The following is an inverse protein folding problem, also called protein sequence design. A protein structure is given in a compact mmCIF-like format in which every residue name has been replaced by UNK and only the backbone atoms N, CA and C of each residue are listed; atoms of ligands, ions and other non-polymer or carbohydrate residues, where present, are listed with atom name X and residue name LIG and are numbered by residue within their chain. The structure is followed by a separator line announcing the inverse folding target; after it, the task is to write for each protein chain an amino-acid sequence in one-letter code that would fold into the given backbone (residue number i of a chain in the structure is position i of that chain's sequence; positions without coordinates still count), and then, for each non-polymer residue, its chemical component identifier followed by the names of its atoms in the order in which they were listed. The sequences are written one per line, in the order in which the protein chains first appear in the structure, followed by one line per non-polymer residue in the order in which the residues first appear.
data_IF_502950433076
#
_entry.id   IF_502950433076
#
_cell.length_a   1.000
_cell.length_b   1.000
_cell.length_c   1.000
_cell.angle_alpha   90.00
_cell.angle_beta   90.00
_cell.angle_gamma   90.00
#
_symmetry.space_group_name_H-M   'P 1'
#
loop_
_entity.id
_entity.type
_entity.pdbx_description
1 polymer ?
#
# COMPACT_ATOMS: atom_id res chain seq x y z
N UNK A 1 -38.85 26.88 40.59
CA UNK A 1 -37.67 25.62 40.36
C UNK A 1 -38.01 24.93 39.22
N UNK A 2 -37.60 25.02 38.13
CA UNK A 2 -37.34 23.34 37.38
C UNK A 2 -36.56 23.87 35.73
N UNK A 3 -35.86 24.97 35.91
CA UNK A 3 -35.77 25.29 34.38
C UNK A 3 -33.68 24.30 33.79
N UNK A 4 -33.76 23.69 34.39
CA UNK A 4 -32.69 22.54 34.38
C UNK A 4 -32.42 21.48 34.38
N UNK A 5 -33.79 21.24 33.41
CA UNK A 5 -34.13 20.08 32.72
C UNK A 5 -33.70 19.75 30.82
N UNK A 6 -33.93 21.26 30.61
CA UNK A 6 -33.75 21.10 29.19
C UNK A 6 -32.30 21.46 28.42
N UNK A 7 -31.26 21.71 29.21
CA UNK A 7 -30.12 22.20 28.53
C UNK A 7 -29.39 20.78 28.53
N UNK A 8 -29.68 19.92 29.45
CA UNK A 8 -28.53 18.32 29.27
C UNK A 8 -29.27 17.47 28.07
N UNK A 9 -30.14 17.64 26.99
CA UNK A 9 -30.53 17.07 26.27
C UNK A 9 -30.12 17.26 24.76
N UNK A 10 -29.56 18.88 24.82
CA UNK A 10 -28.75 19.39 23.43
C UNK A 10 -27.28 19.39 23.57
N UNK A 11 -26.87 19.51 24.28
CA UNK A 11 -24.98 18.94 24.21
C UNK A 11 -25.01 17.48 24.22
N UNK A 12 -25.85 16.14 24.47
CA UNK A 12 -25.60 15.13 24.06
C UNK A 12 -26.08 14.86 22.19
N UNK A 13 -26.81 16.15 21.77
CA UNK A 13 -26.90 15.74 20.55
C UNK A 13 -26.07 16.41 19.67
N UNK A 14 -24.95 17.37 19.84
CA UNK A 14 -23.93 17.59 19.66
C UNK A 14 -22.79 16.68 19.30
N UNK A 15 -22.61 16.02 20.53
CA UNK A 15 -21.84 15.14 20.66
C UNK A 15 -22.31 14.01 19.39
N UNK A 16 -23.52 13.59 19.72
CA UNK A 16 -24.07 12.13 18.73
C UNK A 16 -24.26 12.59 17.41
N UNK A 17 -23.69 13.85 16.80
CA UNK A 17 -23.63 13.95 15.22
C UNK A 17 -22.16 14.08 14.99
N UNK A 18 -21.10 13.60 15.89
CA UNK A 18 -20.41 12.97 15.47
C UNK A 18 -20.14 11.56 15.95
N UNK A 19 -21.64 10.98 15.56
CA UNK A 19 -21.70 9.73 15.54
C UNK A 19 -21.89 9.66 13.64
N UNK A 20 -20.48 8.93 13.32
CA UNK A 20 -19.86 8.24 12.15
C UNK A 20 -20.70 8.55 11.37
N UNK A 21 -20.20 9.15 10.11
CA UNK A 21 -19.99 8.49 8.50
C UNK A 21 -18.89 7.68 8.67
N UNK A 22 -19.11 7.14 8.88
CA UNK A 22 -18.00 5.44 9.06
C UNK A 22 -17.57 5.87 7.28
N UNK A 23 -16.32 5.90 7.13
CA UNK A 23 -15.79 6.54 5.57
C UNK A 23 -15.78 4.99 4.92
N UNK A 24 -17.45 4.58 4.25
CA UNK A 24 -17.04 4.05 3.19
C UNK A 24 -16.48 4.07 1.89
N UNK A 25 -14.75 3.95 2.40
CA UNK A 25 -13.93 4.30 1.13
C UNK A 25 -13.76 3.48 0.25
N UNK A 26 -14.78 3.20 -0.68
CA UNK A 26 -14.70 2.35 -1.98
C UNK A 26 -14.07 2.69 -2.89
N UNK A 27 -12.74 2.15 -3.22
CA UNK A 27 -12.07 2.02 -4.31
C UNK A 27 -12.89 0.21 -5.13
N UNK A 28 -12.94 0.76 -6.17
CA UNK A 28 -13.52 -0.32 -7.27
C UNK A 28 -14.55 -1.18 -7.00
N UNK A 29 -15.51 -0.82 -5.87
CA UNK A 29 -16.64 -1.52 -5.95
C UNK A 29 -16.30 -2.30 -4.36
N UNK A 30 -15.33 -2.82 -4.24
CA UNK A 30 -14.84 -3.16 -2.99
C UNK A 30 -14.85 -2.23 -2.01
N UNK A 31 -14.68 -2.97 -0.64
CA UNK A 31 -14.48 -2.27 0.30
C UNK A 31 -13.36 -1.42 1.10
N UNK A 32 -12.44 -1.38 -0.21
CA UNK A 32 -10.91 -0.97 -0.28
C UNK A 32 -10.94 0.33 0.00
N UNK A 33 -9.84 1.10 0.78
CA UNK A 33 -9.56 2.26 1.24
C UNK A 33 -7.86 2.79 0.46
N UNK A 34 -7.97 3.02 -0.37
CA UNK A 34 -6.76 3.68 -1.36
C UNK A 34 -5.46 4.49 -0.32
N UNK A 35 -4.88 4.16 0.06
CA UNK A 35 -3.70 4.48 0.86
C UNK A 35 -2.76 5.67 -0.14
N UNK A 36 -2.09 4.93 -1.30
CA UNK A 36 -1.32 4.86 -1.73
C UNK A 36 -1.02 4.92 -3.52
N UNK A 37 -0.68 5.74 -4.50
CA UNK A 37 -0.74 5.07 -6.04
C UNK A 37 0.45 5.83 -6.87
N UNK A 38 1.54 5.35 -7.69
CA UNK A 38 2.26 5.91 -8.31
C UNK A 38 2.51 4.79 -9.68
N UNK A 39 2.46 6.01 -10.65
CA UNK A 39 2.36 4.99 -12.23
C UNK A 39 4.36 5.08 -12.58
N UNK A 40 4.40 4.35 -13.03
CA UNK A 40 5.80 3.57 -13.61
C UNK A 40 6.15 5.33 -14.42
N UNK A 41 7.17 5.48 -14.47
CA UNK A 41 8.14 6.31 -15.34
C UNK A 41 7.74 7.83 -15.08
N UNK A 42 6.67 7.90 -13.93
CA UNK A 42 6.52 9.96 -13.18
C UNK A 42 7.74 10.03 -12.98
N UNK A 43 8.70 9.80 -13.36
CA UNK A 43 10.08 10.75 -12.48
C UNK A 43 10.23 11.33 -10.95
N UNK A 44 8.95 10.29 -10.53
CA UNK A 44 8.72 10.94 -9.17
C UNK A 44 10.09 10.03 -8.03
N UNK A 45 10.47 10.56 -6.80
CA UNK A 45 10.73 9.82 -5.77
C UNK A 45 9.36 9.08 -4.95
N UNK A 46 9.41 7.86 -4.86
CA UNK A 46 8.24 7.25 -4.43
C UNK A 46 8.44 7.35 -3.21
N UNK A 47 9.33 7.19 -2.15
CA UNK A 47 9.66 7.61 -0.62
C UNK A 47 9.53 8.76 -0.47
N UNK A 48 10.24 9.91 -0.90
CA UNK A 48 9.35 10.87 -0.75
C UNK A 48 7.80 11.36 -0.87
N UNK A 49 7.32 11.32 -2.10
CA UNK A 49 5.81 10.94 -2.45
C UNK A 49 5.26 10.42 -1.51
N UNK A 50 5.59 8.78 -0.90
CA UNK A 50 4.87 8.16 -0.02
C UNK A 50 5.10 8.99 1.54
N UNK A 51 6.32 9.46 1.74
CA UNK A 51 6.15 10.49 3.42
C UNK A 51 5.75 12.00 3.16
N UNK A 52 5.42 12.18 2.17
CA UNK A 52 4.55 13.89 1.85
C UNK A 52 3.43 14.12 2.57
N UNK A 53 3.72 14.61 3.61
CA UNK A 53 2.20 15.47 4.46
C UNK A 53 1.54 16.09 3.27
N UNK A 54 -0.04 15.36 3.15
CA UNK A 54 -1.14 16.06 2.65
C UNK A 54 -2.15 16.14 3.03
N UNK A 55 -3.10 16.76 2.80
CA UNK A 55 -4.52 16.78 3.32
C UNK A 55 -5.25 16.55 2.00
N UNK A 56 -4.70 15.76 1.17
CA UNK A 56 -6.13 14.94 0.06
C UNK A 56 -6.84 14.20 0.81
N UNK A 57 -7.75 14.30 0.40
CA UNK A 57 -9.02 13.67 1.57
C UNK A 57 -8.89 12.74 -0.32
N UNK A 58 -9.89 11.26 0.31
CA UNK A 58 -10.22 10.37 -0.99
C UNK A 58 -10.02 10.79 -2.27
N UNK A 59 -9.70 10.11 -3.41
CA UNK A 59 -10.26 10.29 -4.62
C UNK A 59 -12.25 10.12 -4.98
N UNK A 60 -12.29 11.38 -5.74
CA UNK A 60 -13.99 11.81 -5.91
C UNK A 60 -14.17 10.89 -7.27
N UNK A 61 -13.03 9.73 -7.58
CA UNK A 61 -13.21 9.05 -9.03
C UNK A 61 -13.49 7.50 -8.73
N UNK A 62 -13.99 6.69 -9.24
CA UNK A 62 -13.35 5.11 -9.53
C UNK A 62 -12.39 4.60 -9.83
N UNK A 63 -11.81 5.58 -10.39
CA UNK A 63 -10.57 5.74 -11.22
C UNK A 63 -9.19 5.58 -10.10
N UNK A 64 -8.23 4.77 -10.16
CA UNK A 64 -7.01 4.64 -9.33
C UNK A 64 -6.01 6.27 -9.97
N UNK A 65 -6.04 7.21 -9.19
CA UNK A 65 -5.44 8.62 -9.90
C UNK A 65 -3.64 7.90 -10.01
N UNK A 66 -3.13 8.57 -11.18
CA UNK A 66 -1.61 8.60 -10.88
C UNK A 66 -1.02 8.61 -10.60
N UNK A 67 -0.97 9.62 -9.04
CA UNK A 67 -0.18 9.78 -7.66
C UNK A 67 -1.79 9.73 -7.14
N UNK A 68 -1.54 9.36 -6.35
CA UNK A 68 -2.22 9.57 -5.10
C UNK A 68 -1.74 9.26 -3.51
N UNK A 69 -1.96 9.83 -2.47
CA UNK A 69 -1.39 9.90 -1.06
C UNK A 69 -2.44 10.00 -0.20
N UNK A 70 -2.72 9.68 0.52
CA UNK A 70 -4.07 9.13 1.98
C UNK A 70 -3.63 9.93 3.30
N UNK A 71 -4.21 11.11 3.25
CA UNK A 71 -3.78 11.81 4.76
C UNK A 71 -3.84 10.82 6.23
N UNK A 72 -4.69 9.51 5.74
CA UNK A 72 -4.94 8.06 6.82
C UNK A 72 -3.45 7.97 6.71
N UNK A 73 -2.10 7.90 6.13
CA UNK A 73 -0.83 7.63 6.28
C UNK A 73 0.32 8.77 7.62
N UNK A 74 -0.70 9.41 7.62
CA UNK A 74 -0.09 10.01 8.88
C UNK A 74 -0.89 9.85 10.46
N UNK A 75 -1.76 8.85 10.16
CA UNK A 75 -2.68 9.06 11.44
C UNK A 75 -1.86 7.84 12.32
N UNK A 76 -1.51 7.74 13.45
CA UNK A 76 -1.05 7.08 14.53
C UNK A 76 -2.37 6.41 14.63
N UNK A 77 -2.07 4.85 14.34
CA UNK A 77 -3.02 4.07 15.43
C UNK A 77 -4.32 3.92 14.33
N UNK A 78 -3.96 3.95 12.92
CA UNK A 78 -5.14 3.74 11.68
C UNK A 78 -5.56 2.60 12.07
N UNK A 79 -4.90 1.32 12.53
CA UNK A 79 -5.23 -0.33 12.45
C UNK A 79 -6.59 0.01 13.81
N UNK A 80 -6.89 1.14 14.73
CA UNK A 80 -7.98 0.88 15.18
C UNK A 80 -9.13 1.86 14.58
N UNK A 81 -8.66 2.32 13.59
CA UNK A 81 -9.94 2.70 12.54
C UNK A 81 -11.00 1.84 12.31
N UNK A 82 -9.97 0.69 11.76
CA UNK A 82 -10.44 -0.22 11.03
C UNK A 82 -10.67 -1.59 11.96
N UNK A 83 -11.93 -1.70 12.14
CA UNK A 83 -12.26 -2.51 13.35
C UNK A 83 -12.04 -3.86 12.67
N UNK A 84 -12.45 -4.62 11.28
CA UNK A 84 -12.36 -5.66 10.63
C UNK A 84 -11.69 -5.89 9.40
N UNK A 85 -10.58 -4.29 9.15
CA UNK A 85 -9.11 -4.89 7.94
C UNK A 85 -8.61 -4.91 8.30
N UNK A 86 -7.55 -6.12 8.94
CA UNK A 86 -6.14 -6.05 9.66
C UNK A 86 -5.16 -6.03 8.63
N UNK A 87 -5.42 -5.58 7.30
CA UNK A 87 -4.76 -6.36 5.81
C UNK A 87 -4.44 -5.17 4.93
N UNK A 88 -2.86 -4.93 5.18
CA UNK A 88 -2.13 -3.59 4.23
C UNK A 88 -2.23 -4.43 2.89
N UNK A 89 -2.22 -4.52 1.55
CA UNK A 89 -1.93 -4.62 0.50
C UNK A 89 -1.03 -3.82 -0.21
N UNK A 90 -0.21 -4.49 -0.65
CA UNK A 90 0.77 -3.66 -1.87
C UNK A 90 0.24 -4.64 -3.32
N UNK A 91 -0.05 -3.77 -4.12
CA UNK A 91 -0.46 -3.95 -5.64
C UNK A 91 0.20 -4.07 -6.65
N UNK A 92 0.36 -4.73 -7.94
CA UNK A 92 1.43 -3.91 -8.80
C UNK A 92 -0.28 -4.18 -10.03
N UNK A 93 -0.21 -3.26 -10.90
CA UNK A 93 -0.95 -3.86 -11.73
C UNK A 93 -0.59 -3.13 -13.35
N UNK A 94 -0.79 -3.62 -14.73
CA UNK A 94 -0.70 -2.67 -15.50
C UNK A 94 -1.88 -2.74 -16.67
N UNK A 95 -2.56 -1.45 -16.83
CA UNK A 95 -3.71 -1.44 -17.82
C UNK A 95 -4.85 -1.52 -17.21
N UNK A 96 -4.84 -1.51 -15.74
CA UNK A 96 -6.05 -1.94 -14.44
C UNK A 96 -5.83 -3.44 -14.42
N UNK A 97 -5.12 -4.33 -14.69
CA UNK A 97 -5.30 -5.33 -14.82
C UNK A 97 -4.57 -6.03 -13.41
N UNK A 98 -4.68 -6.60 -12.35
CA UNK A 98 -3.62 -7.41 -11.67
C UNK A 98 -2.59 -7.85 -11.50
N UNK A 99 -1.53 -7.97 -11.47
CA UNK A 99 -0.50 -8.38 -11.53
C UNK A 99 0.60 -8.99 -10.47
N UNK A 100 0.41 -8.28 -9.57
CA UNK A 100 1.14 -8.89 -8.45
C UNK A 100 0.41 -8.73 -6.97
N UNK A 101 0.32 -9.16 -6.10
CA UNK A 101 0.05 -8.55 -4.72
C UNK A 101 0.54 -8.86 -3.37
N UNK A 102 0.96 -8.47 -2.45
CA UNK A 102 1.46 -8.46 -1.20
C UNK A 102 0.41 -8.13 -0.32
N UNK A 103 0.17 -8.78 1.13
CA UNK A 103 -1.00 -8.70 2.11
C UNK A 103 0.04 -8.82 3.34
N UNK A 104 -0.06 -7.75 4.02
CA UNK A 104 0.68 -7.79 5.60
C UNK A 104 -0.48 -7.82 6.33
N UNK A 105 -0.53 -8.39 7.64
CA UNK A 105 -0.97 -7.74 9.02
C UNK A 105 -1.37 -6.70 9.51
N UNK A 106 -1.99 -5.83 9.88
CA UNK A 106 -2.09 -4.75 10.70
C UNK A 106 -2.42 -4.71 12.30
N UNK A 107 -1.52 -3.88 12.94
CA UNK A 107 -1.69 -4.19 14.15
C UNK A 107 -2.05 -3.03 14.88
N UNK A 108 -2.37 -3.14 16.16
CA UNK A 108 -2.41 -1.58 16.93
C UNK A 108 -1.06 -0.91 16.84
N UNK A 109 -0.73 0.27 17.00
CA UNK A 109 0.67 0.64 17.18
C UNK A 109 1.26 1.10 15.99
N UNK A 110 1.08 0.16 14.95
CA UNK A 110 1.87 0.28 13.22
C UNK A 110 1.69 1.54 12.92
N UNK A 111 2.60 1.83 12.35
CA UNK A 111 2.84 3.04 11.24
C UNK A 111 3.68 2.75 10.12
N UNK A 112 3.72 3.70 8.96
CA UNK A 112 4.21 3.97 7.69
C UNK A 112 5.87 3.48 7.86
N UNK A 113 6.11 3.67 8.82
CA UNK A 113 7.69 2.78 8.55
C UNK A 113 7.56 1.47 9.28
N UNK A 114 6.76 0.90 9.82
CA UNK A 114 6.90 -0.55 9.83
C UNK A 114 5.65 -1.51 9.73
N UNK A 115 4.68 -1.06 8.97
CA UNK A 115 3.72 -1.89 8.27
C UNK A 115 4.57 -3.10 7.04
N UNK A 116 5.26 -2.71 6.39
CA UNK A 116 5.68 -3.41 5.40
C UNK A 116 7.16 -4.31 6.11
N UNK A 117 6.79 -5.23 6.68
CA UNK A 117 7.98 -6.05 7.51
C UNK A 117 7.54 -7.22 7.01
N UNK A 118 8.65 -8.30 7.41
CA UNK A 118 8.82 -9.47 7.26
C UNK A 118 7.54 -10.48 7.93
N UNK A 119 7.42 -10.17 9.39
CA UNK A 119 6.54 -10.43 9.99
C UNK A 119 5.27 -10.31 10.50
N UNK A 120 5.06 -9.29 8.86
CA UNK A 120 3.66 -8.97 9.10
C UNK A 120 3.36 -9.59 7.73
N UNK A 121 4.26 -10.41 6.72
CA UNK A 121 3.74 -10.65 5.39
C UNK A 121 2.80 -11.75 5.37
N UNK A 122 1.76 -11.54 4.93
CA UNK A 122 0.47 -12.83 5.55
C UNK A 122 0.80 -13.62 3.82
N UNK A 123 0.62 -12.90 2.75
CA UNK A 123 1.04 -14.21 2.03
C UNK A 123 1.01 -13.20 0.93
N UNK A 124 1.53 -13.57 -0.82
CA UNK A 124 1.54 -13.37 -2.26
C UNK A 124 0.92 -13.66 -2.89
N UNK A 125 0.74 -13.04 -3.71
CA UNK A 125 -0.11 -13.80 -5.51
C UNK A 125 0.22 -13.07 -6.42
N UNK A 126 1.15 -13.85 -7.45
CA UNK A 126 0.81 -15.41 -7.53
C UNK A 126 1.66 -16.23 -6.89
N UNK A 127 1.22 -17.05 -6.35
CA UNK A 127 1.53 -17.80 -5.07
C UNK A 127 2.95 -18.18 -5.39
N UNK A 128 4.13 -17.68 -4.68
CA UNK A 128 5.00 -18.20 -4.39
C UNK A 128 5.65 -18.92 -3.15
N UNK A 129 7.06 -19.10 -2.40
CA UNK A 129 7.27 -19.45 -1.31
C UNK A 129 7.70 -18.03 -1.08
N UNK A 130 6.89 -18.21 0.42
CA UNK A 130 7.36 -16.74 1.18
C UNK A 130 8.54 -16.86 2.15
N UNK A 131 9.08 -18.38 2.21
CA UNK A 131 10.13 -18.60 3.38
C UNK A 131 11.34 -17.28 2.51
N UNK A 132 11.83 -16.96 3.52
CA UNK A 132 13.31 -15.95 3.53
C UNK A 132 12.90 -14.67 2.51
N UNK A 133 11.52 -14.76 2.54
CA UNK A 133 11.33 -13.09 1.51
C UNK A 133 11.54 -12.26 2.71
N UNK A 134 12.40 -11.31 2.43
CA UNK A 134 12.72 -9.64 3.10
C UNK A 134 11.87 -8.85 2.41
N UNK A 135 11.77 -7.48 3.71
CA UNK A 135 11.41 -6.51 2.70
C UNK A 135 12.51 -5.40 2.63
N UNK A 136 12.62 -4.91 1.61
CA UNK A 136 13.43 -3.67 1.92
C UNK A 136 12.72 -2.45 1.22
N UNK A 137 12.01 -1.72 2.58
CA UNK A 137 11.11 -0.59 2.29
C UNK A 137 12.45 0.66 2.53
N UNK A 138 12.19 1.68 1.72
CA UNK A 138 13.09 2.91 1.58
C UNK A 138 14.52 2.66 1.73
N UNK A 139 15.37 1.40 1.14
CA UNK A 139 16.71 1.26 1.14
C UNK A 139 17.09 2.15 -0.31
N UNK A 140 18.02 2.30 -0.25
CA UNK A 140 18.88 2.82 -1.89
C UNK A 140 18.35 3.31 -2.83
N UNK A 141 17.42 3.96 -2.50
CA UNK A 141 16.09 4.22 -3.54
C UNK A 141 15.14 3.14 -4.05
N UNK A 142 14.50 1.90 -3.27
CA UNK A 142 13.81 0.86 -3.67
C UNK A 142 12.83 0.55 -2.41
N UNK A 143 11.69 0.02 -3.07
CA UNK A 143 10.91 -0.70 -2.05
C UNK A 143 10.72 -2.06 -2.49
N UNK A 144 11.23 -2.97 -2.16
CA UNK A 144 11.19 -4.53 -2.36
C UNK A 144 10.77 -5.47 -1.32
N UNK A 145 9.99 -6.38 -1.71
CA UNK A 145 10.26 -8.08 -1.43
C UNK A 145 11.35 -8.82 -1.87
N UNK A 146 12.70 -9.02 -1.08
CA UNK A 146 13.38 -9.98 -1.67
C UNK A 146 13.52 -11.14 -1.57
N UNK A 147 14.65 -12.07 -2.10
CA UNK A 147 14.88 -13.32 -0.86
C UNK A 147 16.07 -12.76 -0.37
N UNK A 148 16.43 -13.50 0.53
CA UNK A 148 17.47 -13.04 1.50
C UNK A 148 18.39 -14.55 1.22
N UNK A 149 19.22 -14.37 0.13
CA UNK A 149 19.98 -15.73 -0.67
C UNK A 149 21.92 -15.39 -0.55
N UNK A 150 21.99 -14.35 0.09
CA UNK A 150 23.81 -14.10 0.82
C UNK A 150 24.78 -13.03 -0.37
N UNK A 151 24.03 -13.38 -1.92
CA UNK A 151 24.78 -12.86 -2.47
C UNK A 151 23.64 -12.29 -3.23
N UNK A 152 23.70 -10.64 -2.99
CA UNK A 152 22.82 -9.91 -3.87
C UNK A 152 23.69 -8.96 -4.75
N UNK A 153 23.77 -9.67 -5.92
CA UNK A 153 24.35 -8.76 -7.41
C UNK A 153 23.29 -8.45 -8.37
N UNK A 154 23.27 -7.60 -9.65
CA UNK A 154 21.81 -8.06 -10.28
C UNK A 154 21.75 -9.20 -10.70
N UNK A 155 22.45 -9.83 -11.28
CA UNK A 155 22.45 -11.29 -11.66
C UNK A 155 21.68 -12.29 -10.39
N UNK A 156 22.09 -12.74 -9.34
CA UNK A 156 21.01 -12.78 -8.53
C UNK A 156 20.19 -12.59 -7.54
N UNK A 157 20.24 -11.27 -7.87
CA UNK A 157 18.85 -10.22 -7.69
C UNK A 157 17.30 -11.05 -7.61
N UNK A 158 17.16 -11.95 -6.35
CA UNK A 158 16.06 -12.55 -6.79
C UNK A 158 14.57 -12.07 -5.45
N UNK A 159 13.51 -12.25 -5.56
CA UNK A 159 12.20 -12.21 -4.75
C UNK A 159 10.96 -11.90 -5.92
N UNK A 160 10.15 -10.89 -5.21
CA UNK A 160 8.71 -11.20 -5.56
C UNK A 160 8.38 -10.01 -6.46
N UNK A 161 8.59 -8.77 -6.15
CA UNK A 161 7.90 -7.65 -6.02
C UNK A 161 8.99 -6.87 -5.92
N UNK A 162 8.86 -5.20 -6.17
CA UNK A 162 9.76 -4.05 -5.70
C UNK A 162 8.87 -2.54 -6.79
N UNK A 163 9.37 -1.48 -6.59
CA UNK A 163 9.69 -0.23 -7.25
C UNK A 163 10.67 0.09 -6.88
N UNK A 164 11.74 0.53 -7.84
CA UNK A 164 12.91 1.18 -7.98
C UNK A 164 12.67 2.82 -8.11
N UNK A 165 12.75 3.83 -8.09
CA UNK A 165 12.73 5.26 -8.29
C UNK A 165 14.26 5.65 -8.63
N UNK A 166 15.20 4.70 -8.93
CA UNK A 166 16.90 5.18 -9.13
C UNK A 166 16.44 6.01 -10.53
N UNK A 167 17.21 6.80 -10.65
CA UNK A 167 17.39 7.68 -12.30
C UNK A 167 17.89 6.25 -12.88
N UNK A 168 19.28 6.18 -12.41
CA UNK A 168 20.18 5.12 -12.82
C UNK A 168 20.03 3.92 -12.33
N UNK A 169 19.45 2.81 -12.29
CA UNK A 169 19.80 1.63 -11.81
C UNK A 169 20.71 0.98 -11.50
N UNK A 170 20.96 0.63 -10.78
CA UNK A 170 22.94 -0.51 -11.32
C UNK A 170 22.61 -1.85 -11.60
N UNK A 171 21.19 -2.30 -11.81
CA UNK A 171 21.13 -3.36 -12.70
C UNK A 171 20.48 -2.79 -13.83
N UNK A 172 21.08 -3.36 -14.98
CA UNK A 172 20.23 -2.85 -16.76
C UNK A 172 18.99 -3.61 -16.82
N UNK A 173 18.73 -4.43 -15.94
CA UNK A 173 17.62 -5.02 -16.13
C UNK A 173 16.15 -4.05 -15.96
N UNK A 174 16.24 -3.69 -14.91
CA UNK A 174 16.13 -2.45 -14.32
C UNK A 174 15.16 -1.02 -15.32
N UNK A 175 15.88 -0.87 -16.16
CA UNK A 175 15.83 -0.38 -17.18
C UNK A 175 14.72 -0.58 -18.50
N UNK A 176 14.75 -2.13 -18.84
CA UNK A 176 13.70 -2.44 -19.73
C UNK A 176 12.13 -1.81 -19.07
N UNK A 177 12.12 -1.72 -17.33
CA UNK A 177 10.58 -1.37 -17.39
C UNK A 177 10.73 0.08 -17.55
N UNK A 178 11.65 0.55 -18.06
CA UNK A 178 11.41 2.56 -18.58
C UNK A 178 11.76 3.58 -17.79
N UNK A 179 11.39 4.07 -17.40
CA UNK A 179 11.95 5.55 -16.51
C UNK A 179 11.69 5.44 -15.34
N UNK A 180 12.32 6.11 -14.59
CA UNK A 180 11.67 6.30 -13.11
C UNK A 180 10.38 6.83 -12.56
N UNK A 181 9.64 5.97 -12.14
CA UNK A 181 10.24 4.84 -10.99
C UNK A 181 9.46 3.53 -11.86
N UNK A 182 10.64 2.61 -11.80
CA UNK A 182 10.60 1.15 -12.25
C UNK A 182 9.51 0.12 -11.53
N UNK A 183 8.58 -0.76 -11.92
CA UNK A 183 7.91 -1.29 -11.04
C UNK A 183 7.74 -2.65 -11.49
N UNK A 184 8.25 -3.39 -10.98
CA UNK A 184 8.74 -5.14 -11.30
C UNK A 184 8.14 -6.10 -10.25
N UNK A 185 8.25 -6.99 -10.58
CA UNK A 185 7.78 -8.67 -10.22
C UNK A 185 8.13 -9.85 -10.74
N UNK A 186 8.51 -10.76 -10.13
CA UNK A 186 8.99 -12.05 -10.94
C UNK A 186 7.66 -13.35 -9.97
N UNK A 187 6.95 -13.60 -11.11
CA UNK A 187 5.80 -14.08 -11.17
C UNK A 187 6.16 -15.63 -10.43
N UNK A 188 7.08 -16.15 -10.17
CA UNK A 188 7.49 -17.44 -9.99
C UNK A 188 8.63 -17.24 -8.29
N UNK A 189 9.04 -16.21 -8.00
CA UNK A 189 9.69 -15.46 -7.01
C UNK A 189 11.09 -16.21 -7.55
N UNK A 190 11.74 -15.99 -8.98
CA UNK A 190 13.28 -16.51 -9.22
C UNK A 190 13.58 -15.24 -9.30
N UNK A 191 15.16 -15.42 -9.77
CA UNK A 191 15.85 -14.36 -10.11
C UNK A 191 15.49 -13.11 -11.00
N UNK A 192 15.01 -11.64 -10.85
CA UNK A 192 14.54 -10.86 -11.26
C UNK A 192 15.06 -10.56 -12.83
N UNK A 193 16.63 -10.77 -12.88
CA UNK A 193 17.27 -10.63 -14.32
C UNK A 193 16.44 -11.80 -15.49
N UNK A 194 16.18 -12.63 -14.81
CA UNK A 194 15.67 -13.77 -16.11
C UNK A 194 14.28 -14.39 -16.01
N UNK A 195 13.01 -13.39 -15.29
CA UNK A 195 11.84 -13.38 -14.91
C UNK A 195 10.90 -12.14 -14.93
N UNK A 196 11.78 -11.17 -14.41
CA UNK A 196 10.67 -9.52 -14.08
C UNK A 196 10.03 -9.23 -15.02
N UNK A 197 9.07 -8.79 -15.05
CA UNK A 197 7.62 -8.06 -15.70
C UNK A 197 7.82 -6.89 -14.91
N UNK A 198 7.12 -6.25 -16.08
CA UNK A 198 7.44 -4.72 -15.44
C UNK A 198 5.28 -4.68 -15.62
N UNK A 199 4.72 -3.34 -14.09
CA UNK A 199 3.78 -3.13 -14.19
C UNK A 199 3.61 -1.77 -14.56
N UNK A 200 2.82 -0.87 -14.48
CA UNK A 200 2.31 0.35 -15.03
C UNK A 200 2.08 1.12 -13.21
N UNK A 201 1.22 0.75 -12.73
CA UNK A 201 0.99 1.19 -11.00
C UNK A 201 1.42 0.18 -10.12
N UNK A 202 1.57 1.20 -9.54
CA UNK A 202 1.73 0.77 -7.72
C UNK A 202 0.54 1.27 -6.77
N UNK A 203 0.02 -0.07 -6.28
CA UNK A 203 -1.39 0.72 -5.18
C UNK A 203 -1.38 0.22 -3.81
N UNK A 204 -0.83 1.09 -2.50
CA UNK A 204 -1.00 0.65 -1.44
C UNK A 204 -2.38 1.16 -1.14
N UNK A 205 -3.16 -0.22 -0.27
CA UNK A 205 -4.60 0.06 0.36
C UNK A 205 -5.08 -0.89 1.06
N UNK A 206 -5.88 -0.44 2.30
CA UNK A 206 -6.34 -1.29 3.22
C UNK A 206 -7.18 -2.15 2.51
N UNK A 207 -7.53 -3.48 2.70
CA UNK A 207 -8.54 -4.47 2.37
C UNK A 207 -9.79 -4.67 3.14
N UNK A 208 -10.62 -4.14 2.88
CA UNK A 208 -12.08 -4.47 3.65
C UNK A 208 -12.30 -6.08 3.43
N UNK A 209 -13.32 -6.26 4.27
CA UNK A 209 -14.17 -7.46 4.29
C UNK A 209 -15.52 -7.03 3.68
N UNK A 210 -16.00 -7.52 2.89
CA UNK A 210 -17.35 -7.86 2.71
C UNK A 210 -18.47 -8.57 4.25
N UNK A 211 -18.82 -7.60 4.19
CA UNK A 211 -19.81 -7.92 5.67
C UNK A 211 -20.90 -9.05 4.91
N UNK A 212 -21.37 -9.95 5.66
CA UNK A 212 -22.01 -11.16 5.34
C UNK A 212 -23.25 -10.18 5.09
N UNK A 213 -23.84 -11.10 3.79
CA UNK A 213 -25.01 -9.87 3.62
C UNK A 213 -26.19 -10.68 4.34
N UNK A 214 -26.90 -9.89 5.48
CA UNK A 214 -27.98 -10.61 6.00
C UNK A 214 -29.01 -10.91 5.46
#
# INVERSE_FOLDING_TARGET
MSAMKFLACWIVLIIAQVVRSEPEFAFLGDKNVLLFSIKAGSGLDVAKEFNRATQQGLPSTSEVPALFRSSMLDVSGMAAYFDNSKKLVVELRHAGERLARASFSMELGMNSTNWFTEANLLRVSPRVSTSNLVTEFQKSNQMALIREDGNADCDNYSGFMGVSWAANPPCDWLRWGGPSPQIFFSPNGGKFKDTAKFADQLIIYLEGRKLPVS
#
